data_IF_423114647272
#
_entry.id   IF_423114647272
#
_cell.length_a   1.000
_cell.length_b   1.000
_cell.length_c   1.000
_cell.angle_alpha   90.00
_cell.angle_beta   90.00
_cell.angle_gamma   90.00
#
_symmetry.space_group_name_H-M   'P 1'
#
loop_
_entity.id
_entity.type
_entity.pdbx_description
1 polymer ?
#
# COMPACT_ATOMS: atom_id res chain seq x y z
N UNK A 1 25.63 0.17 -3.17
CA UNK A 1 24.90 1.19 -2.50
C UNK A 1 23.74 1.10 -1.63
N UNK A 2 23.58 0.98 -0.42
CA UNK A 2 22.25 0.44 -0.07
C UNK A 2 21.28 1.58 0.38
N UNK A 3 20.48 1.33 -0.15
CA UNK A 3 18.85 1.86 0.26
C UNK A 3 17.62 1.17 0.50
N UNK A 4 16.97 1.89 1.60
CA UNK A 4 16.02 1.61 2.24
C UNK A 4 14.54 2.44 1.74
N UNK A 5 13.12 1.78 1.30
CA UNK A 5 12.77 2.73 0.77
C UNK A 5 11.40 2.36 2.49
N UNK A 6 11.40 3.53 2.88
CA UNK A 6 10.04 3.65 4.28
C UNK A 6 8.63 3.55 3.16
N UNK A 7 7.74 2.99 3.62
CA UNK A 7 6.86 2.61 3.67
C UNK A 7 5.67 3.29 4.70
N UNK A 8 5.13 4.38 4.29
CA UNK A 8 4.07 4.63 5.78
C UNK A 8 2.90 4.61 5.28
N UNK A 9 1.98 3.05 5.92
CA UNK A 9 0.80 2.56 5.44
C UNK A 9 -0.21 2.29 6.63
N UNK A 10 0.35 3.13 7.92
CA UNK A 10 -0.65 3.11 9.24
C UNK A 10 -1.71 3.90 9.05
N UNK A 11 -2.50 4.74 8.03
CA UNK A 11 -3.17 5.60 7.87
C UNK A 11 -4.73 4.71 8.09
N UNK A 12 -5.63 5.42 8.34
CA UNK A 12 -7.06 4.87 8.38
C UNK A 12 -7.64 5.10 6.55
N UNK A 13 -7.31 5.97 6.40
CA UNK A 13 -7.34 6.37 4.79
C UNK A 13 -9.61 6.89 4.73
N UNK A 14 -9.98 7.36 5.79
CA UNK A 14 -11.16 7.97 5.50
C UNK A 14 -11.55 8.53 4.47
N UNK A 15 -11.01 9.50 3.95
CA UNK A 15 -11.19 9.80 3.11
C UNK A 15 -11.73 9.08 1.61
N UNK A 16 -11.26 7.79 1.91
CA UNK A 16 -11.16 6.82 0.43
C UNK A 16 -13.15 6.16 0.70
N UNK A 17 -14.09 6.31 1.38
CA UNK A 17 -14.86 6.21 1.48
C UNK A 17 -14.89 4.50 2.85
N UNK A 18 -16.14 4.69 2.90
CA UNK A 18 -16.34 3.25 4.18
C UNK A 18 -15.76 2.32 3.52
N UNK A 19 -15.36 1.28 4.61
CA UNK A 19 -14.80 -0.32 4.69
C UNK A 19 -13.64 -0.12 5.75
N UNK A 20 -12.21 -1.30 4.92
CA UNK A 20 -11.24 -1.37 5.64
C UNK A 20 -10.44 -0.26 5.50
N UNK A 21 -8.97 0.01 6.08
CA UNK A 21 -8.20 0.67 5.77
C UNK A 21 -7.75 0.66 3.90
N UNK A 22 -7.91 1.84 3.62
CA UNK A 22 -7.62 1.84 2.15
C UNK A 22 -6.43 1.02 2.01
N UNK A 23 -5.20 1.18 2.22
CA UNK A 23 -4.10 0.15 1.74
C UNK A 23 -4.23 -1.32 1.52
N UNK A 24 -5.14 -1.60 2.77
CA UNK A 24 -5.72 -3.00 2.45
C UNK A 24 -6.84 -3.53 1.19
N UNK A 25 -7.46 -2.69 0.57
CA UNK A 25 -8.71 -2.65 0.00
C UNK A 25 -8.06 -3.34 -1.20
N UNK A 26 -8.76 -4.35 -1.66
CA UNK A 26 -8.44 -4.63 -3.40
C UNK A 26 -8.83 -3.49 -4.07
N UNK A 27 -7.99 -3.99 -5.31
CA UNK A 27 -7.65 -2.77 -6.33
C UNK A 27 -7.97 -3.72 -7.33
N UNK A 28 -8.28 -4.03 -8.39
CA UNK A 28 -7.89 -4.94 -9.44
C UNK A 28 -7.69 -6.46 -8.99
N UNK A 29 -8.67 -7.01 -8.32
CA UNK A 29 -7.93 -8.30 -7.52
C UNK A 29 -6.49 -8.15 -6.63
N UNK A 30 -6.22 -7.37 -5.95
CA UNK A 30 -4.77 -7.24 -5.16
C UNK A 30 -4.75 -5.89 -4.47
N UNK A 31 -4.38 -6.04 -3.53
CA UNK A 31 -4.41 -4.71 -2.28
C UNK A 31 -3.27 -3.88 -2.68
N UNK A 32 -4.01 -2.43 -2.53
CA UNK A 32 -2.95 -1.27 -2.70
C UNK A 32 -1.97 -1.52 -2.36
N UNK A 33 -1.66 -1.47 -0.93
CA UNK A 33 -0.23 -2.13 -0.11
C UNK A 33 0.58 -3.08 -1.29
N UNK A 34 -0.05 -4.34 -1.47
CA UNK A 34 0.82 -5.43 -1.63
C UNK A 34 1.58 -4.63 -3.60
N UNK A 35 0.70 -4.06 -4.21
CA UNK A 35 1.51 -3.49 -5.19
C UNK A 35 2.61 -2.15 -5.23
N UNK A 36 2.63 -1.67 -4.18
CA UNK A 36 3.60 -0.80 -3.38
C UNK A 36 4.72 -1.48 -3.19
N UNK A 37 4.76 -2.58 -2.29
CA UNK A 37 5.66 -3.62 -2.08
C UNK A 37 6.02 -4.08 -2.91
N UNK A 38 5.83 -4.22 -4.22
CA UNK A 38 6.00 -5.51 -5.06
C UNK A 38 7.27 -4.58 -6.23
N UNK A 39 6.96 -3.56 -6.00
CA UNK A 39 7.13 -2.29 -6.96
C UNK A 39 8.74 -2.41 -5.83
N UNK A 40 9.04 -1.94 -5.41
CA UNK A 40 10.36 -1.67 -4.13
C UNK A 40 11.01 -2.88 -3.96
N UNK A 41 10.42 -3.84 -3.86
CA UNK A 41 11.22 -5.47 -4.03
C UNK A 41 11.61 -5.82 -4.95
N UNK A 42 11.33 -4.85 -6.25
CA UNK A 42 12.19 -5.17 -7.42
C UNK A 42 13.02 -4.62 -7.80
N UNK A 43 13.48 -3.27 -6.60
CA UNK A 43 14.59 -2.47 -7.09
C UNK A 43 16.15 -2.87 -6.63
#
# INVERSE_FOLDING_TARGET
MNVVALIVAAGRGSRAGPGAPKQYRELGGSPVLRRTLAAFAAH
#
